data_IF_492773732456
#
_entry.id   IF_492773732456
#
_cell.length_a   1.000
_cell.length_b   1.000
_cell.length_c   1.000
_cell.angle_alpha   90.00
_cell.angle_beta   90.00
_cell.angle_gamma   90.00
#
_symmetry.space_group_name_H-M   'P 1'
#
loop_
_entity.id
_entity.type
_entity.pdbx_description
1 polymer ?
#
# COMPACT_ATOMS: atom_id res chain seq x y z
N UNK A 1 13.31 1.30 -19.02
CA UNK A 1 13.16 0.83 -18.63
C UNK A 1 12.82 1.16 -17.21
N UNK A 2 12.18 1.15 -16.04
CA UNK A 2 12.42 2.03 -14.74
C UNK A 2 13.13 0.88 -13.72
N UNK A 3 14.22 1.00 -13.01
CA UNK A 3 14.72 0.73 -11.86
C UNK A 3 13.97 -0.01 -10.24
N UNK A 4 14.48 -1.12 -9.83
CA UNK A 4 13.76 -1.51 -8.94
C UNK A 4 13.54 -0.11 -7.65
N UNK A 5 13.78 0.54 -7.51
CA UNK A 5 13.68 1.64 -6.29
C UNK A 5 12.40 2.11 -7.03
N UNK A 6 12.39 2.84 -8.07
CA UNK A 6 11.55 3.41 -8.77
C UNK A 6 9.76 2.56 -8.94
N UNK A 7 10.40 1.51 -9.37
CA UNK A 7 9.03 0.37 -9.22
C UNK A 7 8.83 0.49 -8.05
N UNK A 8 9.26 0.12 -6.69
CA UNK A 8 8.85 0.39 -5.47
C UNK A 8 7.94 1.38 -4.97
N UNK A 9 8.63 2.92 -5.47
CA UNK A 9 7.86 3.63 -5.19
C UNK A 9 6.68 4.17 -6.28
N UNK A 10 6.75 4.15 -7.28
CA UNK A 10 5.51 3.89 -8.11
C UNK A 10 4.09 2.95 -7.54
N UNK A 11 4.62 1.79 -7.03
CA UNK A 11 3.77 0.37 -6.58
C UNK A 11 3.39 1.38 -5.06
N UNK A 12 4.12 2.31 -4.37
CA UNK A 12 3.97 2.79 -3.06
C UNK A 12 2.86 4.06 -3.16
N UNK A 13 3.17 4.71 -3.97
CA UNK A 13 2.29 5.88 -5.00
C UNK A 13 0.75 5.32 -5.21
N UNK A 14 0.94 4.30 -5.94
CA UNK A 14 -0.35 2.90 -6.45
C UNK A 14 -1.06 3.21 -5.16
N UNK A 15 -0.62 1.93 -3.92
CA UNK A 15 -1.35 1.99 -2.73
C UNK A 15 -1.79 3.08 -1.82
N UNK A 16 -0.98 4.04 -1.49
CA UNK A 16 -1.09 5.17 -1.03
C UNK A 16 -2.78 5.81 -1.59
N UNK A 17 -3.07 5.73 -3.20
CA UNK A 17 -4.25 6.04 -3.52
C UNK A 17 -5.19 5.32 -3.53
N UNK A 18 -5.04 4.04 -3.31
CA UNK A 18 -5.90 3.00 -3.10
C UNK A 18 -6.49 3.18 -1.82
N UNK A 19 -5.44 3.08 -0.77
CA UNK A 19 -5.87 3.95 0.75
C UNK A 19 -6.75 5.03 0.45
N UNK A 20 -6.37 6.07 0.15
CA UNK A 20 -7.29 7.51 0.15
C UNK A 20 -8.41 7.24 -0.66
N UNK A 21 -8.38 6.04 -2.09
CA UNK A 21 -9.83 6.21 -2.37
C UNK A 21 -10.63 5.31 -1.65
N UNK A 22 -10.18 4.38 -0.80
CA UNK A 22 -11.07 3.71 -0.09
C UNK A 22 -11.63 4.31 1.37
N UNK A 23 -10.79 5.23 1.94
CA UNK A 23 -11.18 5.99 2.79
C UNK A 23 -12.00 7.16 2.38
N UNK A 24 -11.92 7.31 1.18
CA UNK A 24 -13.30 8.73 0.74
C UNK A 24 -14.44 7.88 0.64
N UNK A 25 -14.39 6.04 0.50
CA UNK A 25 -15.87 5.77 0.44
C UNK A 25 -16.66 5.59 1.58
N UNK A 26 -15.45 5.03 2.81
CA UNK A 26 -16.20 5.17 4.25
C UNK A 26 -16.63 6.38 4.94
N UNK A 27 -16.11 7.51 4.26
CA UNK A 27 -16.35 8.84 4.72
C UNK A 27 -18.12 9.10 3.84
N UNK A 28 -18.16 8.74 2.72
CA UNK A 28 -19.42 9.18 1.69
C UNK A 28 -20.40 7.71 2.05
N UNK A 29 -20.39 7.01 2.68
CA UNK A 29 -20.87 6.01 2.67
C UNK A 29 -21.61 5.49 3.65
N UNK A 30 -23.00 5.29 4.02
CA UNK A 30 -23.86 4.96 5.06
C UNK A 30 -24.32 3.24 5.30
N UNK A 31 -24.55 2.51 4.07
CA UNK A 31 -24.50 1.56 3.83
C UNK A 31 -23.09 0.34 4.42
N UNK A 32 -23.80 -0.21 5.77
CA UNK A 32 -23.34 -1.12 6.61
C UNK A 32 -22.12 -2.58 5.77
N UNK A 33 -22.78 -2.74 4.42
CA UNK A 33 -22.04 -3.94 3.96
C UNK A 33 -20.67 -2.78 3.08
N UNK A 34 -20.90 -1.89 2.54
CA UNK A 34 -20.38 -1.22 2.32
C UNK A 34 -19.33 -0.52 3.22
N UNK A 35 -19.07 -0.44 3.93
CA UNK A 35 -18.76 0.11 5.04
C UNK A 35 -18.00 -0.65 5.64
N UNK A 36 -18.31 -2.03 6.22
CA UNK A 36 -17.28 -3.35 6.17
C UNK A 36 -16.28 -3.46 5.00
N UNK A 37 -16.12 -3.73 3.84
CA UNK A 37 -15.75 -4.14 2.85
C UNK A 37 -14.59 -3.17 2.77
N UNK A 38 -15.11 -1.69 2.60
CA UNK A 38 -14.11 -0.67 2.55
C UNK A 38 -13.34 -0.47 3.94
N UNK A 39 -13.49 -1.02 4.78
CA UNK A 39 -12.62 -1.35 6.49
C UNK A 39 -11.97 -2.18 6.02
N UNK A 40 -12.04 -3.53 5.49
CA UNK A 40 -11.04 -4.49 4.72
C UNK A 40 -10.10 -4.33 3.91
N UNK A 41 -10.60 -3.46 3.68
CA UNK A 41 -9.62 -2.76 2.18
C UNK A 41 -8.44 -1.98 2.36
N UNK A 42 -9.39 -0.93 3.36
CA UNK A 42 -8.38 0.21 4.30
C UNK A 42 -7.48 -0.83 4.50
N UNK A 43 -7.82 -1.55 5.87
CA UNK A 43 -6.46 -2.38 6.63
C UNK A 43 -5.96 -3.82 5.65
N UNK A 44 -5.71 -4.07 4.50
CA UNK A 44 -4.99 -4.86 3.40
C UNK A 44 -4.04 -3.63 2.86
N UNK A 45 -4.99 -2.38 2.38
CA UNK A 45 -3.81 -1.31 1.87
C UNK A 45 -2.56 -0.65 2.60
N UNK A 46 -3.08 -0.64 3.85
CA UNK A 46 -2.07 0.08 5.30
C UNK A 46 -0.91 -1.37 5.35
N UNK A 47 -1.59 -2.98 5.30
CA UNK A 47 0.18 -3.74 5.50
C UNK A 47 0.45 -3.84 4.14
N UNK A 48 -0.27 -3.60 2.98
CA UNK A 48 0.43 -3.23 1.37
C UNK A 48 1.73 -1.95 1.68
N UNK A 49 1.18 -1.20 2.37
CA UNK A 49 1.90 0.52 2.62
C UNK A 49 3.31 0.02 3.11
N UNK A 50 3.04 -0.97 4.21
CA UNK A 50 4.18 -1.06 5.50
C UNK A 50 5.06 -1.92 4.86
N UNK A 51 4.75 -2.97 3.82
CA UNK A 51 5.38 -3.97 3.32
C UNK A 51 6.41 -3.07 2.75
N UNK A 52 5.62 -2.45 1.78
CA UNK A 52 6.68 -2.04 0.70
C UNK A 52 7.72 -0.95 0.96
N UNK A 53 7.20 0.03 1.90
CA UNK A 53 7.88 0.73 2.63
C UNK A 53 9.25 0.29 2.88
N UNK A 54 9.13 -1.00 3.95
CA UNK A 54 10.32 -2.07 4.58
C UNK A 54 11.43 -2.47 3.26
N UNK A 55 10.67 -2.37 1.79
CA UNK A 55 11.11 -3.32 0.76
C UNK A 55 12.35 -2.21 0.31
N UNK A 56 11.49 -0.81 0.50
CA UNK A 56 12.17 0.15 0.01
C UNK A 56 13.69 0.96 0.83
N UNK A 57 13.31 0.42 2.15
CA UNK A 57 14.07 1.11 3.03
C UNK A 57 15.36 0.23 3.14
N UNK A 58 15.45 -1.06 2.19
CA UNK A 58 16.30 -2.56 2.20
C UNK A 58 16.95 -2.20 1.75
N UNK A 59 16.17 -1.95 0.01
CA UNK A 59 16.88 -1.01 -1.00
C UNK A 59 17.74 -0.41 -0.73
N UNK A 60 17.38 0.82 -0.39
CA UNK A 60 18.11 2.13 0.34
C UNK A 60 19.59 1.55 0.94
N UNK A 61 19.24 1.01 2.03
CA UNK A 61 20.32 0.24 2.72
C UNK A 61 21.35 -0.20 2.16
N UNK A 62 21.13 -0.95 0.75
CA UNK A 62 21.98 -1.51 -0.02
C UNK A 62 22.12 -2.88 0.33
N UNK A 63 20.88 -3.31 1.19
CA UNK A 63 20.37 -4.97 1.44
C UNK A 63 19.41 -5.71 0.51
N UNK A 64 19.59 -6.50 1.09
CA UNK A 64 18.94 -7.63 0.12
C UNK A 64 17.12 -7.12 0.64
N UNK A 65 16.20 -6.98 -0.73
CA UNK A 65 14.77 -7.67 0.19
C UNK A 65 14.55 -8.67 0.57
N UNK A 66 13.55 -8.15 2.05
CA UNK A 66 13.06 -8.97 3.37
C UNK A 66 13.26 -10.04 2.56
N UNK A 67 11.88 -10.86 1.89
CA UNK A 67 11.97 -11.99 0.84
C UNK A 67 13.00 -12.29 0.15
N UNK A 68 14.34 -11.94 -0.19
CA UNK A 68 15.11 -12.50 -1.23
C UNK A 68 16.10 -13.52 -0.41
N UNK A 69 16.24 -14.43 -0.45
CA UNK A 69 17.12 -15.19 0.56
C UNK A 69 17.47 -16.33 -0.59
#
# INVERSE_FOLDING_TARGET
MIGREEALEVALAAEKAGLAYYRSVLDATDDPEIMALATEFVKEENEHVAELKKWIAAHRSGGLLPFAH
#
